data_IF_165650544577
#
_entry.id   IF_165650544577
#
_cell.length_a   1.000
_cell.length_b   1.000
_cell.length_c   1.000
_cell.angle_alpha   90.00
_cell.angle_beta   90.00
_cell.angle_gamma   90.00
#
_symmetry.space_group_name_H-M   'P 1'
#
loop_
_entity.id
_entity.type
_entity.pdbx_description
1 polymer ?
#
# COMPACT_ATOMS: atom_id res chain seq x y z
N UNK A 1 -5.96 -6.27 31.67
CA UNK A 1 -4.83 -5.80 31.51
C UNK A 1 -4.31 -6.88 30.49
N UNK A 2 -4.09 -6.78 29.04
CA UNK A 2 -3.15 -8.01 28.44
C UNK A 2 -1.97 -7.01 27.95
N UNK A 3 -0.71 -7.04 28.86
CA UNK A 3 0.10 -6.29 28.29
C UNK A 3 0.74 -7.13 27.29
N UNK A 4 0.54 -6.91 25.74
CA UNK A 4 0.97 -7.72 24.98
C UNK A 4 3.17 -7.17 25.16
N UNK A 5 3.83 -8.58 24.55
CA UNK A 5 4.76 -8.30 25.55
C UNK A 5 5.34 -7.40 23.71
N UNK A 6 6.70 -6.42 24.78
CA UNK A 6 7.15 -5.29 23.87
C UNK A 6 7.70 -5.60 22.38
N UNK A 7 7.61 -5.22 21.76
CA UNK A 7 7.81 -5.24 20.07
C UNK A 7 9.24 -6.06 19.75
N UNK A 8 10.14 -5.88 20.90
CA UNK A 8 11.46 -6.46 21.04
C UNK A 8 11.81 -7.77 21.73
N UNK A 9 10.80 -8.43 22.59
CA UNK A 9 10.78 -9.73 22.53
C UNK A 9 10.05 -10.45 21.26
N UNK A 10 9.50 -10.04 20.28
CA UNK A 10 9.00 -10.81 19.36
C UNK A 10 10.19 -11.12 18.56
N UNK A 11 11.08 -10.22 18.48
CA UNK A 11 12.16 -10.41 16.98
C UNK A 11 13.34 -11.21 17.36
N UNK A 12 13.01 -12.47 16.97
CA UNK A 12 13.69 -13.85 17.03
C UNK A 12 14.12 -13.87 15.48
N UNK A 13 15.38 -13.08 15.21
CA UNK A 13 16.41 -13.14 14.25
C UNK A 13 17.82 -14.49 14.47
N UNK A 14 18.00 -15.04 13.34
CA UNK A 14 18.74 -16.06 13.16
C UNK A 14 20.07 -15.31 12.68
N UNK A 15 21.26 -15.33 13.22
CA UNK A 15 22.77 -14.93 13.18
C UNK A 15 22.82 -14.78 11.60
N UNK A 16 22.05 -15.74 10.52
CA UNK A 16 22.30 -15.48 9.36
C UNK A 16 21.29 -14.33 8.75
N UNK A 17 20.13 -13.82 9.37
CA UNK A 17 19.53 -12.25 8.79
C UNK A 17 19.90 -11.58 9.43
N UNK A 18 20.81 -11.49 11.13
CA UNK A 18 21.27 -10.53 11.72
C UNK A 18 22.04 -9.79 10.75
N UNK A 19 23.12 -10.98 10.34
CA UNK A 19 24.55 -10.46 9.20
C UNK A 19 24.18 -10.11 7.99
N UNK A 20 22.82 -10.88 7.30
CA UNK A 20 22.60 -9.96 5.79
C UNK A 20 21.90 -8.47 6.23
N UNK A 21 20.88 -8.48 7.30
CA UNK A 21 20.76 -7.03 7.85
C UNK A 21 21.48 -5.94 7.94
N UNK A 22 22.58 -6.28 8.73
CA UNK A 22 24.08 -5.46 8.84
C UNK A 22 24.76 -5.07 7.64
N UNK A 23 24.92 -5.65 7.36
CA UNK A 23 25.62 -6.48 5.82
C UNK A 23 24.63 -5.14 4.47
N UNK A 24 23.26 -5.27 4.14
CA UNK A 24 22.99 -4.74 3.14
C UNK A 24 21.73 -3.75 3.49
N UNK A 25 20.99 -3.63 5.16
CA UNK A 25 20.00 -3.05 5.19
C UNK A 25 19.65 -1.79 6.21
N UNK A 26 20.40 -2.03 7.17
CA UNK A 26 21.00 -1.26 8.26
C UNK A 26 21.65 0.02 8.33
N UNK A 27 20.49 1.15 8.63
CA UNK A 27 21.76 2.75 8.25
C UNK A 27 22.95 2.44 8.45
N UNK A 28 23.56 3.23 7.88
CA UNK A 28 25.39 2.97 8.15
C UNK A 28 25.72 4.80 8.83
N UNK A 29 26.47 4.88 9.81
CA UNK A 29 27.11 5.71 9.60
C UNK A 29 28.11 6.29 8.47
N UNK A 30 29.25 7.43 8.72
CA UNK A 30 29.96 7.84 8.35
C UNK A 30 30.97 7.22 7.96
N UNK A 31 31.33 6.75 8.71
CA UNK A 31 31.95 4.87 9.08
C UNK A 31 31.89 4.04 8.31
N UNK A 32 30.81 3.59 7.35
CA UNK A 32 30.44 2.29 7.29
C UNK A 32 30.01 1.38 7.98
N UNK A 33 29.64 1.84 9.24
CA UNK A 33 29.48 0.78 10.28
C UNK A 33 27.91 1.43 10.64
N UNK A 34 26.92 0.03 10.62
CA UNK A 34 25.25 -0.18 10.79
C UNK A 34 25.39 0.90 12.35
N UNK A 35 24.29 1.78 12.26
CA UNK A 35 24.55 3.05 13.27
C UNK A 35 22.73 2.78 13.50
N UNK A 36 21.69 1.48 12.78
CA UNK A 36 20.04 1.38 13.10
C UNK A 36 20.78 -0.33 14.10
N UNK A 37 19.89 -0.91 14.95
CA UNK A 37 19.64 -2.32 15.59
C UNK A 37 18.27 -2.62 14.67
N UNK A 38 18.07 -4.41 14.04
CA UNK A 38 17.12 -4.63 13.35
C UNK A 38 15.46 -4.09 13.40
N UNK A 39 15.45 -4.22 15.07
CA UNK A 39 14.08 -3.42 15.48
C UNK A 39 13.98 -2.07 14.72
N UNK A 40 15.02 -1.07 14.94
CA UNK A 40 15.18 0.78 14.27
C UNK A 40 14.66 0.71 13.14
N UNK A 41 15.58 -0.18 12.04
CA UNK A 41 15.00 -0.12 10.62
C UNK A 41 13.51 -0.72 10.61
N UNK A 42 12.81 -2.09 11.35
CA UNK A 42 11.90 -2.16 11.26
C UNK A 42 10.27 -1.11 11.51
N UNK A 43 10.75 -0.08 12.80
CA UNK A 43 10.44 0.84 12.66
C UNK A 43 9.91 2.41 12.11
N UNK A 44 11.33 2.21 11.54
CA UNK A 44 11.76 3.55 10.32
C UNK A 44 10.59 2.92 9.30
N UNK A 45 11.01 2.07 8.86
CA UNK A 45 10.34 1.52 7.63
C UNK A 45 8.75 1.81 8.15
N UNK A 46 8.06 1.31 8.72
CA UNK A 46 6.67 1.08 9.35
C UNK A 46 6.20 3.03 9.53
N UNK A 47 6.69 3.38 10.18
CA UNK A 47 6.44 5.07 9.94
C UNK A 47 6.73 6.02 8.64
N UNK A 48 7.57 5.69 8.26
CA UNK A 48 7.70 5.99 6.95
C UNK A 48 6.83 5.67 5.70
N UNK A 49 5.88 4.40 6.11
CA UNK A 49 4.55 4.30 5.20
C UNK A 49 3.78 4.83 6.13
N UNK A 50 3.62 4.45 7.37
CA UNK A 50 2.79 5.63 7.89
C UNK A 50 2.05 7.06 7.72
N UNK A 51 3.23 7.60 6.98
CA UNK A 51 3.12 8.83 6.87
C UNK A 51 2.25 9.38 5.43
N UNK A 52 1.56 7.99 4.51
CA UNK A 52 1.20 8.17 3.17
C UNK A 52 -0.86 7.97 3.90
N UNK A 53 -0.95 7.66 5.27
CA UNK A 53 -2.07 7.68 5.58
C UNK A 53 -2.26 9.40 6.35
N UNK A 54 -1.30 9.87 6.72
CA UNK A 54 -1.34 11.32 7.50
C UNK A 54 -2.15 11.75 6.84
N UNK A 55 -0.59 11.81 4.93
CA UNK A 55 -1.48 13.13 4.11
C UNK A 55 -2.50 12.69 3.30
N UNK A 56 -3.26 11.77 3.27
CA UNK A 56 -4.40 11.09 2.82
C UNK A 56 -5.84 11.10 3.69
N UNK A 57 -5.32 11.45 4.93
CA UNK A 57 -6.21 11.52 6.17
C UNK A 57 -6.31 12.94 5.72
N UNK A 58 -5.53 13.89 6.11
CA UNK A 58 -5.54 15.34 6.07
C UNK A 58 -6.23 15.95 4.90
N UNK A 59 -5.80 15.60 3.77
CA UNK A 59 -7.13 15.96 2.40
C UNK A 59 -8.22 15.66 2.29
N UNK A 60 -8.31 15.04 3.33
CA UNK A 60 -10.12 14.62 4.26
C UNK A 60 -10.72 14.63 4.71
N UNK A 61 -9.80 16.17 5.49
CA UNK A 61 -10.58 16.94 6.45
C UNK A 61 -10.19 16.43 7.94
N UNK A 62 -9.25 15.65 8.24
CA UNK A 62 -8.62 15.26 9.50
C UNK A 62 -7.89 16.47 9.99
N UNK A 63 -8.16 16.41 11.37
CA UNK A 63 -7.24 17.23 12.04
C UNK A 63 -5.85 17.10 12.60
N UNK A 64 -5.16 17.97 12.87
CA UNK A 64 -3.70 17.33 13.80
C UNK A 64 -3.90 16.33 14.60
N UNK A 65 -4.68 16.22 15.79
CA UNK A 65 -4.75 15.24 16.20
C UNK A 65 -4.94 14.32 16.23
N UNK A 66 -6.28 13.89 14.93
CA UNK A 66 -6.69 12.63 14.57
C UNK A 66 -5.62 12.42 13.51
N UNK A 67 -5.37 13.43 12.83
CA UNK A 67 -4.24 12.59 11.74
C UNK A 67 -3.18 11.74 12.60
N UNK A 68 -2.55 12.50 13.68
CA UNK A 68 -1.64 11.75 14.58
C UNK A 68 -1.87 10.37 14.88
N UNK A 69 -3.38 10.19 15.63
CA UNK A 69 -4.19 9.16 15.98
C UNK A 69 -4.10 8.11 14.59
N UNK A 70 -4.31 8.52 13.78
CA UNK A 70 -4.36 7.47 12.35
C UNK A 70 -2.36 7.30 12.16
N UNK A 71 -1.70 8.31 12.21
CA UNK A 71 -0.17 7.56 12.36
C UNK A 71 0.26 6.68 13.37
N UNK A 72 -0.07 7.02 14.77
CA UNK A 72 0.28 6.01 15.44
C UNK A 72 -0.50 4.41 15.71
N UNK A 73 -1.51 4.62 15.26
CA UNK A 73 -2.25 3.30 14.63
C UNK A 73 -1.73 2.51 13.53
N UNK A 74 -0.91 3.31 12.14
CA UNK A 74 -1.14 2.53 11.32
C UNK A 74 0.66 2.12 11.34
N UNK A 75 1.38 3.03 12.00
CA UNK A 75 2.80 2.66 12.17
C UNK A 75 3.08 1.09 13.02
N UNK A 76 1.95 0.92 13.99
CA UNK A 76 2.42 -0.15 15.14
C UNK A 76 1.82 -1.25 14.31
N UNK A 77 0.31 -1.53 13.45
CA UNK A 77 0.35 -2.54 12.52
C UNK A 77 1.03 -2.79 11.35
N UNK A 78 2.06 -1.64 10.98
CA UNK A 78 2.94 -2.11 9.63
C UNK A 78 3.69 -2.52 10.35
N UNK A 79 4.37 -2.38 11.67
CA UNK A 79 5.41 -2.64 12.15
C UNK A 79 5.10 -4.27 12.53
N UNK A 80 4.00 -4.66 13.12
CA UNK A 80 3.70 -5.87 13.81
C UNK A 80 3.34 -7.03 12.70
N UNK A 81 2.94 -6.29 11.48
CA UNK A 81 3.00 -7.35 10.47
C UNK A 81 4.16 -7.23 9.82
N UNK A 82 5.26 -6.88 10.07
CA UNK A 82 6.58 -6.93 9.57
C UNK A 82 7.31 -7.92 10.39
N UNK A 83 7.42 -7.73 11.77
CA UNK A 83 7.78 -8.35 12.96
C UNK A 83 7.21 -10.03 12.64
N UNK A 84 6.20 -10.02 12.96
CA UNK A 84 5.30 -11.17 12.65
C UNK A 84 5.38 -11.75 11.61
N UNK A 85 6.45 -11.35 10.22
CA UNK A 85 6.67 -12.19 9.09
C UNK A 85 5.18 -12.37 8.33
N UNK A 86 4.20 -11.64 8.73
CA UNK A 86 3.08 -11.99 7.90
C UNK A 86 3.08 -11.19 6.29
N UNK A 87 3.80 -9.90 6.67
CA UNK A 87 3.93 -9.32 5.51
C UNK A 87 5.47 -8.47 5.31
N UNK A 88 6.61 -8.79 4.77
CA UNK A 88 7.48 -7.73 4.30
C UNK A 88 7.71 -7.02 3.15
N UNK A 89 7.73 -5.81 3.20
CA UNK A 89 8.12 -5.35 1.92
C UNK A 89 9.54 -5.46 1.17
N UNK A 90 9.32 -5.25 -0.36
CA UNK A 90 10.75 -5.54 -0.94
C UNK A 90 11.79 -5.06 -0.40
N UNK A 91 13.11 -5.46 -0.94
CA UNK A 91 14.70 -4.83 -0.58
C UNK A 91 14.23 -3.19 -0.16
N UNK A 92 14.49 -1.97 -1.71
CA UNK A 92 14.20 -0.91 -1.87
C UNK A 92 13.64 -0.59 -0.54
N UNK A 93 12.40 -0.75 -0.11
CA UNK A 93 11.52 -0.05 0.95
C UNK A 93 12.23 -0.39 1.99
N UNK A 94 12.86 -1.39 2.35
CA UNK A 94 13.70 -1.76 3.90
C UNK A 94 14.81 -0.69 3.92
N UNK A 95 15.56 -0.74 2.45
CA UNK A 95 16.80 -0.29 2.30
C UNK A 95 16.41 1.59 2.45
N UNK A 96 15.71 1.80 1.95
CA UNK A 96 15.40 3.44 1.53
C UNK A 96 14.25 4.52 2.33
N UNK A 97 13.28 3.49 2.81
CA UNK A 97 12.46 3.88 3.75
C UNK A 97 12.87 5.08 4.69
N UNK A 98 12.47 6.17 5.15
CA UNK A 98 12.87 7.55 6.12
C UNK A 98 14.18 8.17 5.90
N UNK A 99 14.46 7.82 4.56
CA UNK A 99 15.96 8.18 4.27
C UNK A 99 16.21 9.19 2.59
N UNK A 100 16.59 9.87 2.63
CA UNK A 100 16.90 10.98 1.94
C UNK A 100 16.36 10.79 0.34
N UNK A 101 16.85 9.72 0.14
CA UNK A 101 16.99 8.98 -1.82
C UNK A 101 15.42 8.61 -1.78
N UNK A 102 14.61 7.85 -0.90
CA UNK A 102 12.83 7.98 -0.79
C UNK A 102 12.57 6.92 -1.78
N UNK A 103 13.53 5.98 -2.22
CA UNK A 103 13.06 5.26 -3.41
C UNK A 103 13.00 3.61 -3.21
N UNK A 104 11.33 3.36 -3.22
CA UNK A 104 10.93 2.14 -2.61
C UNK A 104 10.46 1.11 -3.44
N UNK A 105 10.20 1.62 -4.93
CA UNK A 105 10.25 0.52 -5.99
C UNK A 105 11.23 -0.28 -6.18
N UNK A 106 11.27 -1.58 -6.92
CA UNK A 106 12.56 -2.45 -7.01
C UNK A 106 12.37 -2.70 -8.59
N UNK A 107 11.00 -2.42 -9.37
CA UNK A 107 10.83 -2.65 -10.63
C UNK A 107 10.08 -1.39 -11.69
N UNK A 108 10.63 -1.10 -12.60
CA UNK A 108 10.15 -0.21 -13.66
C UNK A 108 9.55 -1.03 -14.36
N UNK A 109 8.51 0.24 -15.24
CA UNK A 109 7.84 -0.34 -16.34
C UNK A 109 8.50 0.13 -17.50
N UNK A 110 8.83 -0.51 -18.79
CA UNK A 110 9.08 -0.54 -19.94
C UNK A 110 8.31 0.71 -20.26
N UNK A 111 9.25 1.83 -20.87
CA UNK A 111 9.12 3.53 -21.17
C UNK A 111 9.43 4.14 -20.16
N UNK A 112 10.27 3.63 -18.96
CA UNK A 112 10.52 4.60 -17.89
C UNK A 112 11.85 4.94 -18.23
N UNK A 113 11.87 6.50 -18.73
CA UNK A 113 13.36 7.05 -19.02
C UNK A 113 14.35 6.94 -18.38
N UNK A 114 15.53 6.68 -18.69
CA UNK A 114 16.77 7.28 -17.49
C UNK A 114 17.50 8.20 -18.73
N UNK A 115 18.38 9.11 -17.10
CA UNK A 115 19.34 9.78 -17.87
C UNK A 115 20.55 9.67 -18.36
N UNK A 116 20.93 9.57 -19.27
CA UNK A 116 22.13 9.02 -20.14
C UNK A 116 22.98 10.00 -20.43
N UNK A 117 24.12 9.99 -20.69
CA UNK A 117 25.04 10.84 -21.39
C UNK A 117 24.62 11.09 -22.21
N UNK A 118 24.20 10.38 -23.28
CA UNK A 118 23.76 10.71 -24.52
C UNK A 118 22.18 11.31 -24.93
N UNK A 119 21.32 11.66 -23.72
CA UNK A 119 20.25 11.51 -23.47
C UNK A 119 19.29 10.83 -23.30
N UNK A 120 18.22 10.88 -22.92
CA UNK A 120 17.10 10.47 -21.92
C UNK A 120 17.14 9.24 -22.87
N UNK A 121 16.92 7.91 -22.07
CA UNK A 121 16.61 6.91 -23.19
C UNK A 121 15.97 5.73 -22.33
N UNK A 122 15.01 4.91 -23.04
CA UNK A 122 13.77 4.04 -22.72
C UNK A 122 14.60 3.00 -21.58
N UNK A 123 14.19 2.21 -20.62
CA UNK A 123 14.89 1.14 -19.38
C UNK A 123 15.00 0.18 -20.20
N UNK A 124 14.44 -0.12 -20.91
CA UNK A 124 14.48 -1.34 -21.85
C UNK A 124 15.73 -1.53 -22.70
N UNK A 125 16.05 -0.04 -23.59
CA UNK A 125 16.94 0.08 -24.16
C UNK A 125 18.67 0.32 -23.87
N UNK A 126 18.49 -0.27 -22.08
CA UNK A 126 19.43 0.59 -21.35
C UNK A 126 20.81 -0.46 -21.54
N UNK A 127 21.87 -0.49 -22.07
CA UNK A 127 22.79 -1.88 -22.50
C UNK A 127 24.00 -1.40 -20.84
N UNK A 128 24.02 -2.80 -20.78
CA UNK A 128 25.26 -2.76 -19.91
C UNK A 128 26.91 -1.80 -20.34
N UNK A 129 27.26 -1.19 -19.66
CA UNK A 129 28.48 -0.32 -20.16
C UNK A 129 27.74 1.35 -20.52
N UNK A 130 26.18 1.31 -20.24
CA UNK A 130 25.82 2.37 -20.54
C UNK A 130 26.27 3.54 -19.33
N UNK A 131 26.07 5.02 -19.82
CA UNK A 131 26.23 6.21 -18.94
C UNK A 131 25.52 6.77 -18.21
N UNK A 132 25.18 6.42 -16.87
CA UNK A 132 23.39 5.95 -16.25
C UNK A 132 23.78 7.69 -15.46
N UNK A 133 23.06 8.30 -15.27
CA UNK A 133 23.26 9.63 -14.33
C UNK A 133 22.46 9.07 -13.26
N UNK A 134 23.56 8.87 -11.96
CA UNK A 134 23.69 8.67 -10.68
C UNK A 134 22.47 10.10 -9.30
N UNK A 135 22.13 9.46 -8.17
CA UNK A 135 21.81 10.38 -7.39
C UNK A 135 22.45 11.59 -7.13
N UNK A 136 23.93 11.25 -7.13
CA UNK A 136 25.09 11.75 -7.08
C UNK A 136 25.42 13.14 -7.77
N UNK A 137 24.33 13.05 -8.62
CA UNK A 137 25.30 14.63 -10.26
C UNK A 137 25.81 13.44 -10.97
N UNK A 138 26.35 12.44 -11.08
CA UNK A 138 28.03 11.98 -11.60
C UNK A 138 27.02 10.58 -12.41
N UNK A 139 27.78 10.61 -13.61
CA UNK A 139 27.39 9.21 -14.47
C UNK A 139 28.14 8.05 -14.09
N UNK A 140 27.37 6.61 -14.19
CA UNK A 140 28.21 5.60 -13.75
C UNK A 140 27.88 4.64 -14.83
N UNK A 141 28.99 3.32 -15.23
CA UNK A 141 28.16 2.67 -16.08
C UNK A 141 27.63 1.36 -15.29
N UNK A 142 26.63 1.29 -16.30
CA UNK A 142 25.48 -0.28 -15.92
C UNK A 142 26.13 -1.16 -15.77
N UNK A 143 26.29 -1.75 -14.96
CA UNK A 143 27.45 -2.82 -14.59
C UNK A 143 26.54 -4.69 -14.70
N UNK A 144 24.71 -3.99 -14.93
CA UNK A 144 24.22 -5.74 -15.19
C UNK A 144 22.54 -4.92 -15.81
N UNK A 145 21.94 -5.58 -16.49
CA UNK A 145 20.79 -5.33 -16.94
C UNK A 145 19.93 -6.24 -16.31
N UNK A 146 18.82 -5.99 -15.51
CA UNK A 146 17.56 -6.77 -15.13
C UNK A 146 16.51 -6.60 -16.08
N UNK A 147 16.31 -8.04 -16.99
CA UNK A 147 14.35 -7.80 -17.95
C UNK A 147 14.18 -8.88 -17.18
N UNK A 148 12.84 -8.38 -16.76
CA UNK A 148 11.49 -9.54 -16.35
C UNK A 148 10.54 -9.70 -17.61
N UNK A 149 10.24 -10.38 -18.58
CA UNK A 149 9.67 -10.91 -19.81
C UNK A 149 8.59 -11.76 -19.06
N UNK A 150 7.32 -11.73 -18.97
CA UNK A 150 6.25 -12.39 -18.34
C UNK A 150 4.89 -12.09 -18.54
N UNK A 151 3.95 -13.62 -18.60
CA UNK A 151 2.44 -12.85 -18.89
C UNK A 151 1.40 -12.55 -17.89
N UNK A 152 1.15 -11.15 -18.21
CA UNK A 152 0.40 -10.49 -17.20
C UNK A 152 -0.80 -11.51 -17.62
N UNK A 153 -1.29 -11.99 -16.60
CA UNK A 153 -3.06 -12.72 -15.82
C UNK A 153 -3.44 -11.00 -15.26
N UNK A 154 -4.89 -11.28 -16.33
CA UNK A 154 -5.87 -10.54 -15.10
C UNK A 154 -6.97 -11.03 -14.48
N UNK A 155 -6.83 -10.70 -12.94
CA UNK A 155 -7.18 -11.15 -11.77
C UNK A 155 -8.49 -10.24 -11.30
N UNK A 156 -9.79 -10.87 -11.59
CA UNK A 156 -10.82 -10.15 -11.15
C UNK A 156 -11.24 -10.68 -10.06
N UNK A 157 -11.07 -10.02 -8.77
CA UNK A 157 -11.92 -10.17 -7.21
C UNK A 157 -13.15 -9.62 -7.35
N UNK A 158 -14.05 -10.33 -6.54
CA UNK A 158 -15.11 -9.02 -6.28
C UNK A 158 -15.14 -8.30 -5.76
N UNK A 159 -15.85 -6.93 -6.01
CA UNK A 159 -15.88 -5.87 -5.58
C UNK A 159 -14.64 -5.14 -5.59
N UNK A 160 -13.42 -5.39 -6.37
CA UNK A 160 -11.97 -4.76 -6.58
C UNK A 160 -12.17 -4.47 -7.98
N UNK A 161 -10.96 -3.62 -8.41
CA UNK A 161 -10.82 -3.53 -9.77
C UNK A 161 -10.20 -4.95 -10.11
N UNK A 162 -10.09 -4.68 -11.27
CA UNK A 162 -9.13 -5.69 -11.74
C UNK A 162 -7.93 -5.69 -12.37
N UNK A 163 -6.63 -6.30 -11.17
CA UNK A 163 -5.59 -6.39 -11.45
C UNK A 163 -4.59 -6.95 -12.46
N UNK A 164 -3.83 -6.48 -12.48
CA UNK A 164 -2.51 -7.42 -13.95
C UNK A 164 -1.54 -7.39 -13.47
N UNK A 165 -1.40 -8.63 -12.97
CA UNK A 165 -0.24 -9.41 -12.29
C UNK A 165 0.10 -10.62 -13.13
N UNK A 166 2.03 -10.65 -12.77
CA UNK A 166 3.02 -12.29 -13.21
C UNK A 166 2.52 -13.23 -12.67
N UNK A 167 2.38 -14.36 -13.26
CA UNK A 167 2.35 -15.34 -12.91
C UNK A 167 2.43 -16.21 -11.82
N UNK A 168 3.64 -15.78 -11.29
CA UNK A 168 3.86 -16.43 -9.73
C UNK A 168 3.75 -15.03 -9.07
N UNK A 169 3.02 -13.88 -9.02
CA UNK A 169 2.52 -13.46 -7.77
C UNK A 169 1.28 -13.92 -7.06
N UNK A 170 1.92 -14.04 -5.61
CA UNK A 170 0.73 -15.26 -5.18
C UNK A 170 -0.21 -14.29 -4.43
N UNK A 171 -1.28 -14.60 -4.03
CA UNK A 171 -2.81 -14.19 -3.77
C UNK A 171 -3.00 -15.32 -2.41
N UNK A 172 -3.52 -14.65 -1.47
CA UNK A 172 -3.73 -15.72 0.25
C UNK A 172 -4.64 -15.60 0.05
N UNK A 173 -5.25 -17.36 -0.49
CA UNK A 173 -6.72 -17.89 -0.70
C UNK A 173 -7.08 -18.55 0.77
N UNK A 174 -8.48 -19.49 0.59
CA UNK A 174 -8.56 -20.14 1.76
C UNK A 174 -7.64 -21.12 1.94
N UNK A 175 -7.57 -21.62 0.55
CA UNK A 175 -5.69 -22.77 0.73
C UNK A 175 -4.73 -22.45 0.78
N UNK A 176 -4.72 -21.33 1.44
CA UNK A 176 -3.06 -20.45 1.76
C UNK A 176 -3.02 -20.04 0.24
N UNK A 177 -1.40 -19.51 0.27
CA UNK A 177 -0.55 -18.74 -0.71
C UNK A 177 -0.74 -19.99 -1.79
N UNK A 178 -1.52 -18.68 -3.14
CA UNK A 178 -1.80 -19.47 -4.27
C UNK A 178 -1.07 -18.94 -5.19
N UNK A 179 -0.05 -19.24 -6.42
CA UNK A 179 0.23 -18.48 -7.57
C UNK A 179 -0.54 -17.80 -8.41
N UNK A 180 -0.65 -16.60 -9.06
CA UNK A 180 -1.78 -16.58 -10.12
C UNK A 180 -2.10 -17.34 -11.46
N UNK A 181 -1.14 -17.97 -11.97
CA UNK A 181 -0.99 -18.89 -13.04
C UNK A 181 -2.23 -20.74 -12.11
N UNK A 182 -1.95 -20.59 -10.93
CA UNK A 182 -2.52 -21.34 -10.42
C UNK A 182 -4.00 -21.59 -9.63
N UNK A 183 -4.00 -20.23 -9.98
CA UNK A 183 -5.66 -19.62 -9.26
C UNK A 183 -7.00 -20.05 -10.37
N UNK A 184 -8.02 -20.33 -9.92
CA UNK A 184 -9.15 -20.73 -10.63
C UNK A 184 -10.40 -20.36 -9.68
N UNK A 185 -11.23 -19.91 -10.77
CA UNK A 185 -12.21 -19.05 -10.75
C UNK A 185 -13.16 -20.35 -9.43
N UNK A 186 -13.97 -20.19 -8.76
CA UNK A 186 -14.91 -20.89 -7.46
C UNK A 186 -14.28 -21.77 -6.96
N UNK A 187 -12.91 -21.61 -7.29
CA UNK A 187 -12.09 -22.80 -6.54
C UNK A 187 -11.83 -22.04 -5.00
N UNK A 188 -10.74 -20.99 -5.66
CA UNK A 188 -10.17 -19.59 -4.65
C UNK A 188 -10.59 -18.70 -4.16
N UNK A 189 -10.81 -18.82 -3.12
CA UNK A 189 -11.81 -17.38 -2.35
C UNK A 189 -10.72 -16.74 -1.93
N UNK A 190 -10.07 -15.03 -2.55
CA UNK A 190 -8.71 -14.45 -2.11
C UNK A 190 -9.78 -13.82 -0.75
N UNK A 191 -8.69 -13.61 -0.25
CA UNK A 191 -8.87 -13.14 1.66
C UNK A 191 -8.42 -11.89 1.24
N UNK A 192 -9.28 -11.03 0.81
CA UNK A 192 -8.92 -9.56 1.03
C UNK A 192 -9.21 -8.67 2.57
N UNK A 193 -8.06 -8.28 2.85
CA UNK A 193 -7.72 -7.77 3.90
C UNK A 193 -8.71 -6.19 4.42
N UNK A 194 -10.46 -6.32 4.24
CA UNK A 194 -10.99 -5.11 4.42
C UNK A 194 -10.73 -4.42 6.42
N UNK A 195 -10.16 -3.53 5.98
CA UNK A 195 -10.59 -2.92 7.38
C UNK A 195 -12.12 -2.86 8.28
N UNK A 196 -12.51 -3.61 9.21
CA UNK A 196 -14.16 -3.88 9.46
C UNK A 196 -14.19 -2.50 9.26
N UNK A 197 -15.24 -2.06 8.56
CA UNK A 197 -16.06 -0.77 8.44
C UNK A 197 -17.48 -0.87 9.21
N UNK A 198 -17.42 -0.71 10.68
CA UNK A 198 -18.80 -0.91 11.17
C UNK A 198 -19.95 -0.55 10.51
N UNK A 199 -20.40 -1.65 9.55
CA UNK A 199 -22.11 -1.21 9.37
C UNK A 199 -23.30 -0.41 10.09
N UNK A 200 -22.57 1.26 9.44
CA UNK A 200 -24.01 1.72 9.66
C UNK A 200 -24.98 1.70 9.06
N UNK A 201 -26.04 1.18 9.52
CA UNK A 201 -27.24 0.66 9.08
C UNK A 201 -27.82 2.31 8.63
N UNK A 202 -27.73 2.08 7.32
CA UNK A 202 -28.35 3.49 6.92
C UNK A 202 -30.11 3.54 6.76
N UNK A 203 -30.79 3.95 7.89
CA UNK A 203 -32.39 3.97 7.70
C UNK A 203 -32.81 5.44 6.48
N UNK A 204 -33.78 5.19 5.85
CA UNK A 204 -34.56 6.28 5.31
C UNK A 204 -35.76 6.24 5.42
N UNK A 205 -36.19 7.20 6.01
CA UNK A 205 -37.69 7.43 6.44
C UNK A 205 -38.18 8.89 5.52
N UNK A 206 -39.56 8.33 5.30
CA UNK A 206 -40.11 8.89 3.62
C UNK A 206 -41.32 9.80 4.64
N UNK A 207 -41.33 10.89 4.43
CA UNK A 207 -43.07 12.13 4.98
C UNK A 207 -43.35 12.20 3.75
N UNK A 208 -44.43 11.36 3.32
CA UNK A 208 -45.02 12.49 1.99
C UNK A 208 -45.30 11.02 1.48
N UNK A 209 -45.56 11.17 -0.47
CA UNK A 209 -47.11 10.45 -0.83
C UNK A 209 -46.17 9.99 -1.97
N UNK A 210 -46.68 8.94 -2.19
CA UNK A 210 -46.04 7.94 -3.47
C UNK A 210 -47.26 7.74 -4.94
N UNK A 211 -46.54 8.71 -6.31
CA UNK A 211 -48.03 8.45 -7.12
C UNK A 211 -46.78 8.42 -8.19
N UNK A 212 -47.81 7.20 -9.04
CA UNK A 212 -46.79 6.70 -10.24
C UNK A 212 -45.79 6.31 -10.31
N UNK A 213 -45.60 5.28 -9.18
CA UNK A 213 -43.97 5.11 -8.21
C UNK A 213 -42.93 5.88 -8.74
N UNK A 214 -43.20 7.10 -8.20
CA UNK A 214 -42.32 8.83 -7.99
C UNK A 214 -42.62 8.99 -6.16
N UNK A 215 -41.51 8.84 -5.96
CA UNK A 215 -41.77 9.75 -4.30
C UNK A 215 -41.62 11.33 -4.18
N UNK A 216 -42.97 11.52 -4.04
CA UNK A 216 -42.93 12.94 -4.07
C UNK A 216 -42.93 13.59 -2.32
N UNK A 217 -41.81 13.47 -2.07
CA UNK A 217 -41.89 13.82 -0.44
C UNK A 217 -40.44 14.08 0.00
N UNK A 218 -40.20 15.33 1.03
CA UNK A 218 -38.94 15.11 1.77
C UNK A 218 -38.14 14.08 2.48
N UNK A 219 -36.89 13.43 1.46
CA UNK A 219 -36.07 12.57 2.49
C UNK A 219 -35.08 13.08 3.44
N UNK A 220 -35.64 12.25 4.79
CA UNK A 220 -34.59 12.51 5.92
C UNK A 220 -33.28 11.14 6.00
N UNK A 221 -32.45 11.71 6.04
CA UNK A 221 -31.21 10.65 6.32
C UNK A 221 -30.80 10.26 7.86
N UNK A 222 -31.18 9.41 8.48
CA UNK A 222 -31.27 9.04 9.58
C UNK A 222 -29.62 8.99 9.91
N UNK A 223 -29.02 8.56 9.04
CA UNK A 223 -27.34 8.29 9.26
C UNK A 223 -26.24 9.55 9.28
N UNK A 224 -25.54 9.22 9.86
CA UNK A 224 -24.01 10.54 10.03
C UNK A 224 -23.97 10.73 8.38
N UNK A 225 -23.87 9.73 7.74
CA UNK A 225 -22.88 9.81 5.95
C UNK A 225 -24.66 10.54 5.29
N UNK A 226 -26.03 9.86 6.04
CA UNK A 226 -26.90 10.17 5.05
C UNK A 226 -26.90 11.49 5.02
N UNK A 227 -26.86 12.34 6.39
CA UNK A 227 -27.26 13.93 6.72
C UNK A 227 -26.07 14.57 6.11
N UNK A 228 -25.05 14.08 6.37
CA UNK A 228 -24.57 14.81 5.13
C UNK A 228 -24.15 15.34 3.72
N UNK A 229 -24.61 14.07 3.11
CA UNK A 229 -25.27 13.75 1.64
C UNK A 229 -26.21 14.71 1.38
N UNK A 230 -27.41 14.32 2.13
CA UNK A 230 -28.52 15.17 2.38
C UNK A 230 -28.17 16.95 2.46
N UNK A 231 -27.58 17.81 3.26
CA UNK A 231 -27.22 18.63 3.62
C UNK A 231 -26.53 19.85 2.64
N UNK A 232 -26.13 19.06 1.63
CA UNK A 232 -24.92 19.61 0.60
C UNK A 232 -25.99 19.37 -0.64
N UNK A 233 -27.12 18.81 -0.80
CA UNK A 233 -27.72 19.22 -1.72
C UNK A 233 -29.25 19.63 -1.39
N UNK A 234 -28.97 20.70 -1.40
CA UNK A 234 -30.25 21.48 -1.31
C UNK A 234 -31.30 20.83 -2.66
N UNK A 235 -32.67 20.43 -2.28
CA UNK A 235 -33.73 20.11 -3.38
C UNK A 235 -33.47 19.68 -4.32
N UNK A 236 -32.97 18.35 -3.60
CA UNK A 236 -32.56 17.80 -5.55
C UNK A 236 -33.30 16.20 -5.34
N UNK A 237 -34.93 15.94 -6.31
CA UNK A 237 -35.46 15.02 -6.70
C UNK A 237 -34.10 14.17 -6.85
N UNK A 238 -34.37 12.73 -6.42
CA UNK A 238 -33.93 11.65 -6.49
C UNK A 238 -34.57 10.69 -7.88
N UNK A 239 -34.27 10.39 -8.69
CA UNK A 239 -34.71 9.42 -9.52
C UNK A 239 -34.02 8.00 -9.08
N UNK A 240 -35.01 7.13 -8.46
CA UNK A 240 -34.45 5.57 -8.41
C UNK A 240 -35.07 4.97 -9.76
N UNK A 241 -34.29 4.33 -10.43
CA UNK A 241 -34.79 3.14 -11.30
C UNK A 241 -34.85 1.83 -10.71
N UNK A 242 -36.01 1.29 -10.27
CA UNK A 242 -35.59 0.22 -9.39
C UNK A 242 -35.69 -0.56 -10.46
N UNK A 243 -35.15 -1.58 -11.09
CA UNK A 243 -35.17 -3.15 -11.87
C UNK A 243 -35.76 -4.30 -10.88
#
# INVERSE_FOLDING_TARGET
MDTEPRHTERLKLTENAVAVLRKRYLKKNERGEAAEEPIDMFRRVAGAVAEAEVDFGMARGLSGGEARAVFEEQERRFLDLMLSRKFMPNSPTLMNAGRDLGQLSACFAAGTMIDTIDGPCPIEDIEEGALVLTHMGRYRPVVRTMRRVDRLYRVKVDKLPALYVTGEHPFLTSAGWVETRKLRAKKHFVRLGFPMVEEEEAFMRFNGHVKDGLVHARLVGESGRSRRRHARDGNVVSRQIIA
#
